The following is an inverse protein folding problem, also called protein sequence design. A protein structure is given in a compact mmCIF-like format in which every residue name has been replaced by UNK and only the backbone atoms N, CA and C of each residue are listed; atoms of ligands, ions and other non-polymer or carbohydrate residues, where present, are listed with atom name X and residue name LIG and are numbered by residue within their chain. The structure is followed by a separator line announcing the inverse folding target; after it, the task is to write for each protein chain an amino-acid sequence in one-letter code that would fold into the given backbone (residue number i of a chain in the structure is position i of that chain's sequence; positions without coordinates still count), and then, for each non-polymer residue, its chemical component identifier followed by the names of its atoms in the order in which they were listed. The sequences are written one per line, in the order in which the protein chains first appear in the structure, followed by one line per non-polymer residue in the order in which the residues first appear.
data_IF_881599033840
#
_entry.id   IF_881599033840
#
_cell.length_a   1.000
_cell.length_b   1.000
_cell.length_c   1.000
_cell.angle_alpha   90.00
_cell.angle_beta   90.00
_cell.angle_gamma   90.00
#
_symmetry.space_group_name_H-M   'P 1'
#
loop_
_entity.id
_entity.type
_entity.pdbx_description
1 polymer ?
#
# COMPACT_ATOMS: atom_id res chain seq x y z
N UNK A 1 -13.67 -4.41 -24.88
CA UNK A 1 -13.61 -3.27 -24.43
C UNK A 1 -11.87 -2.87 -25.09
N UNK A 2 -11.54 -1.56 -25.47
CA UNK A 2 -10.29 -0.90 -25.86
C UNK A 2 -9.53 -1.06 -24.30
N UNK A 3 -8.94 -2.28 -24.32
CA UNK A 3 -7.87 -2.48 -23.17
C UNK A 3 -6.43 -1.76 -23.13
N UNK A 4 -6.13 -1.05 -24.93
CA UNK A 4 -4.85 -0.50 -25.36
C UNK A 4 -5.05 1.12 -24.94
N UNK A 5 -4.08 1.58 -24.44
CA UNK A 5 -3.70 3.25 -24.30
C UNK A 5 -3.40 3.80 -25.45
N UNK A 6 -4.09 4.71 -26.00
CA UNK A 6 -4.34 5.27 -27.20
C UNK A 6 -2.96 6.33 -28.04
N UNK A 7 -2.02 6.40 -26.88
CA UNK A 7 -0.71 6.75 -27.30
C UNK A 7 0.40 5.62 -27.32
N UNK A 8 0.13 4.59 -27.52
CA UNK A 8 0.95 3.16 -27.57
C UNK A 8 0.55 2.71 -28.95
N UNK A 9 1.26 2.50 -30.10
CA UNK A 9 1.34 1.64 -31.21
C UNK A 9 0.71 0.08 -30.99
N UNK A 10 0.10 -0.12 -31.63
CA UNK A 10 -0.44 -1.09 -31.78
C UNK A 10 0.13 -2.48 -31.83
N UNK A 11 1.38 -3.13 -32.47
CA UNK A 11 2.50 -3.39 -32.49
C UNK A 11 3.34 -3.38 -31.45
N UNK A 12 3.44 -2.36 -30.36
CA UNK A 12 4.16 -2.53 -29.09
C UNK A 12 3.54 -3.47 -27.82
N UNK A 13 1.97 -2.40 -27.96
CA UNK A 13 0.98 -2.96 -27.45
C UNK A 13 0.96 -4.66 -27.35
N UNK A 14 0.68 -5.48 -28.61
CA UNK A 14 0.79 -6.69 -28.75
C UNK A 14 1.97 -7.61 -28.12
N UNK A 15 3.58 -6.65 -28.50
CA UNK A 15 4.38 -7.21 -28.14
C UNK A 15 4.73 -7.30 -26.21
N UNK A 16 4.47 -6.34 -25.69
CA UNK A 16 4.11 -6.35 -24.30
C UNK A 16 3.10 -7.32 -23.77
N UNK A 17 1.68 -7.50 -24.41
CA UNK A 17 1.16 -8.20 -23.61
C UNK A 17 1.48 -10.12 -23.61
N UNK A 18 1.92 -10.11 -25.26
CA UNK A 18 2.95 -11.43 -25.03
C UNK A 18 3.95 -11.80 -24.04
N UNK A 19 4.77 -10.65 -24.08
CA UNK A 19 5.69 -10.55 -22.95
C UNK A 19 4.97 -11.49 -21.46
N UNK A 20 4.31 -10.19 -20.85
CA UNK A 20 3.27 -10.36 -19.61
C UNK A 20 2.40 -11.58 -19.84
N UNK A 21 2.10 -12.31 -20.62
CA UNK A 21 0.81 -13.43 -21.28
C UNK A 21 2.46 -14.64 -21.41
N UNK A 22 3.55 -14.70 -21.27
CA UNK A 22 4.12 -15.43 -21.93
C UNK A 22 3.95 -17.06 -21.26
N UNK A 23 4.47 -18.47 -21.43
CA UNK A 23 4.66 -19.15 -20.44
C UNK A 23 5.26 -19.20 -19.39
N UNK A 24 6.73 -18.75 -19.45
CA UNK A 24 7.54 -18.32 -18.47
C UNK A 24 7.20 -17.47 -18.07
N UNK A 25 6.18 -16.15 -18.08
CA UNK A 25 6.12 -15.53 -17.09
C UNK A 25 5.03 -16.22 -16.35
N UNK A 26 4.25 -16.88 -16.91
CA UNK A 26 2.97 -17.88 -15.72
C UNK A 26 3.73 -18.72 -15.14
N UNK A 27 4.27 -19.39 -15.46
CA UNK A 27 5.37 -20.02 -14.49
C UNK A 27 6.22 -19.88 -13.44
N UNK A 28 6.91 -18.36 -13.78
CA UNK A 28 7.71 -17.74 -12.74
C UNK A 28 6.22 -17.27 -11.64
N UNK A 29 5.03 -16.98 -11.96
CA UNK A 29 4.09 -16.59 -11.43
C UNK A 29 3.91 -17.41 -10.56
N UNK A 30 3.39 -18.40 -10.86
CA UNK A 30 3.06 -19.80 -9.98
C UNK A 30 3.84 -20.09 -9.21
N UNK A 31 5.31 -20.66 -9.55
CA UNK A 31 6.21 -20.90 -8.54
C UNK A 31 6.06 -19.80 -7.47
N UNK A 32 5.91 -18.72 -7.58
CA UNK A 32 6.46 -16.83 -6.72
C UNK A 32 4.46 -17.44 -5.83
N UNK A 33 3.42 -18.04 -6.51
CA UNK A 33 2.25 -18.02 -5.65
C UNK A 33 2.44 -19.28 -4.95
N UNK A 34 3.01 -19.86 -5.30
CA UNK A 34 3.21 -21.81 -4.46
C UNK A 34 4.16 -21.49 -3.52
N UNK A 35 5.29 -20.41 -3.54
CA UNK A 35 6.34 -20.40 -2.21
C UNK A 35 4.91 -19.64 -1.33
N UNK A 36 4.85 -19.95 -0.18
CA UNK A 36 4.58 -19.53 0.64
C UNK A 36 5.45 -18.06 1.16
N UNK A 37 6.52 -18.42 0.75
CA UNK A 37 7.40 -16.93 1.28
C UNK A 37 7.09 -16.08 0.39
N UNK A 38 6.13 -15.14 0.92
CA UNK A 38 6.05 -13.62 1.63
C UNK A 38 5.04 -13.52 1.53
N UNK A 39 4.16 -13.11 2.84
CA UNK A 39 3.16 -12.36 3.19
C UNK A 39 3.14 -11.27 4.16
N UNK A 40 4.45 -11.06 4.97
CA UNK A 40 5.20 -10.22 6.04
C UNK A 40 5.88 -9.07 5.61
N UNK A 41 6.38 -8.47 4.38
CA UNK A 41 6.94 -7.68 4.77
C UNK A 41 5.98 -6.15 4.66
N UNK A 42 6.34 -5.82 5.81
CA UNK A 42 5.49 -4.24 5.76
C UNK A 42 5.75 -3.24 4.57
N UNK A 43 6.24 -3.06 3.95
CA UNK A 43 7.10 -2.14 2.86
C UNK A 43 6.40 -2.43 1.76
N UNK A 44 5.27 -1.98 1.26
CA UNK A 44 4.32 -1.46 0.34
C UNK A 44 4.90 -2.09 -1.08
N UNK A 45 6.06 -1.67 -1.10
CA UNK A 45 7.03 -1.52 -2.74
C UNK A 45 7.67 -2.71 -2.66
N UNK A 46 7.31 -3.57 -1.81
CA UNK A 46 7.62 -5.14 -2.36
C UNK A 46 6.47 -6.25 -2.29
N UNK A 47 5.54 -5.95 -2.48
CA UNK A 47 4.17 -6.82 -2.52
C UNK A 47 4.32 -7.86 -3.66
N UNK A 48 3.60 -8.63 -3.52
CA UNK A 48 3.85 -10.14 -4.75
C UNK A 48 3.86 -9.50 -5.77
N UNK A 49 3.28 -8.92 -6.27
CA UNK A 49 2.84 -7.92 -7.54
C UNK A 49 3.68 -6.80 -7.79
N UNK A 50 4.80 -6.09 -7.24
CA UNK A 50 6.04 -5.60 -7.29
C UNK A 50 7.10 -6.55 -8.05
N UNK A 51 7.16 -8.03 -7.75
CA UNK A 51 8.19 -8.85 -7.45
C UNK A 51 7.98 -9.55 -8.82
N UNK A 52 6.35 -9.75 -9.01
CA UNK A 52 6.16 -10.92 -10.41
C UNK A 52 5.92 -9.53 -11.66
N UNK A 53 5.40 -8.44 -11.33
CA UNK A 53 5.07 -7.33 -12.47
C UNK A 53 6.45 -7.00 -12.83
N UNK A 54 7.20 -6.45 -11.78
CA UNK A 54 8.14 -5.39 -11.83
C UNK A 54 7.96 -4.22 -11.07
N UNK A 55 9.12 -3.43 -10.56
CA UNK A 55 8.64 -1.99 -9.79
C UNK A 55 7.85 -1.39 -10.56
N UNK A 56 7.30 -0.31 -9.49
CA UNK A 56 5.65 0.57 -10.01
C UNK A 56 6.72 1.23 -10.87
N UNK A 57 5.90 2.20 -11.60
CA UNK A 57 5.62 3.42 -12.57
C UNK A 57 6.28 4.63 -11.02
N UNK A 58 7.14 5.45 -11.58
CA UNK A 58 7.53 6.65 -10.90
C UNK A 58 5.80 6.87 -10.19
N UNK A 59 5.95 7.70 -9.59
CA UNK A 59 5.18 8.33 -8.20
C UNK A 59 3.77 7.63 -8.19
N UNK A 60 3.74 5.85 -8.49
CA UNK A 60 2.43 5.29 -7.91
C UNK A 60 3.14 4.07 -7.21
N UNK A 61 2.40 4.22 -6.30
CA UNK A 61 1.92 2.75 -5.24
C UNK A 61 1.25 1.73 -5.36
N UNK A 62 1.05 0.73 -5.72
CA UNK A 62 0.23 -0.18 -6.26
C UNK A 62 -0.94 -0.76 -5.23
N UNK A 63 0.00 -1.05 -4.05
CA UNK A 63 -0.54 -1.62 -2.85
C UNK A 63 -1.44 -0.57 -2.22
N UNK A 64 -1.53 0.45 -2.65
CA UNK A 64 -2.68 1.33 -2.13
C UNK A 64 -3.78 1.58 -3.14
N UNK A 65 -3.69 1.25 -4.18
CA UNK A 65 -4.67 1.59 -5.10
C UNK A 65 -4.36 2.83 -6.24
N UNK A 66 -5.62 3.85 -6.55
CA UNK A 66 -5.63 4.11 -7.52
C UNK A 66 -5.66 5.63 -6.83
N UNK A 67 -4.62 6.19 -7.70
CA UNK A 67 -3.64 8.09 -6.90
C UNK A 67 -2.83 8.28 -5.64
N UNK A 68 -2.72 6.82 -5.50
CA UNK A 68 -1.72 6.51 -4.24
C UNK A 68 -0.19 7.22 -4.74
N UNK A 69 0.88 7.08 -4.22
CA UNK A 69 2.15 7.57 -3.98
C UNK A 69 2.56 7.73 -2.57
N UNK A 70 3.63 7.38 -3.01
CA UNK A 70 5.07 7.27 -1.66
C UNK A 70 5.03 8.47 -0.87
N UNK A 71 5.12 9.41 -1.03
CA UNK A 71 5.12 11.00 -0.78
C UNK A 71 3.40 11.54 0.01
N UNK A 72 2.36 10.81 -0.62
CA UNK A 72 0.90 11.15 0.22
C UNK A 72 0.93 9.90 1.37
N UNK A 73 1.26 8.65 0.81
CA UNK A 73 1.41 7.48 2.20
C UNK A 73 2.15 8.46 3.12
N UNK A 74 3.52 8.61 3.13
CA UNK A 74 4.14 9.30 4.17
C UNK A 74 2.82 10.62 4.96
N UNK A 75 2.57 11.46 4.52
CA UNK A 75 1.68 12.66 4.95
C UNK A 75 0.69 11.88 5.67
N UNK A 76 0.03 10.68 4.80
CA UNK A 76 -1.14 10.27 5.62
C UNK A 76 -0.59 9.47 7.11
N UNK A 77 0.64 8.94 7.38
CA UNK A 77 1.10 8.14 8.27
C UNK A 77 1.40 9.11 9.60
N UNK A 78 2.04 10.64 8.88
CA UNK A 78 2.26 11.70 10.10
C UNK A 78 0.88 12.13 10.64
N UNK A 79 0.00 12.25 9.80
CA UNK A 79 -1.12 12.72 10.34
C UNK A 79 -1.68 11.61 11.27
N UNK A 80 -1.81 10.44 10.76
CA UNK A 80 -2.45 9.22 11.72
C UNK A 80 -1.37 9.25 12.83
N UNK A 81 -0.26 9.66 12.99
CA UNK A 81 0.83 9.19 14.50
C UNK A 81 0.17 10.89 15.52
N UNK A 82 -0.33 11.70 14.25
CA UNK A 82 -0.12 12.36 15.32
C UNK A 82 -2.04 12.98 15.92
N UNK A 83 -2.93 12.32 15.52
CA UNK A 83 -4.35 12.21 16.14
C UNK A 83 -4.11 10.87 17.29
N UNK A 84 -3.52 9.87 16.95
CA UNK A 84 -2.81 8.69 18.02
C UNK A 84 -2.22 10.27 19.43
N UNK A 85 -1.03 10.14 19.14
CA UNK A 85 -0.82 11.72 20.24
C UNK A 85 -1.49 12.25 20.73
N UNK A 86 -2.69 12.83 19.66
CA UNK A 86 -3.64 13.60 20.31
C UNK A 86 -4.83 13.27 21.24
N UNK A 87 -5.25 11.41 20.79
CA UNK A 87 -5.92 10.79 21.67
C UNK A 87 -5.42 10.40 23.02
N UNK A 88 -4.45 10.11 22.68
CA UNK A 88 -3.88 9.42 23.89
C UNK A 88 -3.87 10.63 25.22
N UNK A 89 -3.58 11.62 25.02
CA UNK A 89 -3.45 13.10 25.82
C UNK A 89 -5.09 13.71 26.69
N UNK A 90 -5.76 13.44 25.35
CA UNK A 90 -7.09 13.53 25.30
C UNK A 90 -7.53 12.38 27.06
N UNK A 91 -7.35 11.19 26.38
CA UNK A 91 -7.65 10.37 27.76
C UNK A 91 -6.88 10.64 28.63
N UNK A 92 -5.47 10.94 28.72
CA UNK A 92 -5.35 10.67 30.10
C UNK A 92 -5.87 12.22 30.83
N UNK A 93 -5.91 13.75 30.01
CA UNK A 93 -6.75 14.47 30.85
C UNK A 93 -8.47 13.50 31.01
N UNK A 94 -8.60 13.48 30.37
CA UNK A 94 -9.97 12.82 31.04
C UNK A 94 -9.83 12.23 32.38
N UNK A 95 -8.97 11.48 32.71
CA UNK A 95 -8.58 10.47 33.54
C UNK A 95 -8.09 11.64 34.86
N UNK A 96 -7.47 12.11 34.69
CA UNK A 96 -7.04 13.44 35.60
C UNK A 96 -8.07 14.01 36.44
N UNK A 97 -9.23 14.64 34.90
CA UNK A 97 -10.53 15.28 35.41
C UNK A 97 -11.86 14.14 36.43
N UNK A 98 -11.35 12.74 35.89
CA UNK A 98 -12.24 12.11 36.80
C UNK A 98 -11.72 11.61 38.22
N UNK A 99 -10.42 11.82 38.51
CA UNK A 99 -9.60 11.18 39.71
C UNK A 99 -9.85 12.39 40.29
N UNK A 100 -9.76 14.20 39.98
CA UNK A 100 -10.20 15.07 40.60
C UNK A 100 -11.15 15.34 41.30
N UNK A 101 -12.22 15.04 40.37
CA UNK A 101 -14.19 15.18 40.95
C UNK A 101 -14.04 13.61 41.58
N UNK A 102 -13.30 12.83 41.68
CA UNK A 102 -13.98 11.61 42.89
C UNK A 102 -12.81 12.56 44.21
N UNK A 103 -11.85 12.79 43.93
CA UNK A 103 -10.95 13.29 45.09
C UNK A 103 -12.03 14.26 46.01
N UNK A 104 -12.77 15.69 45.59
CA UNK A 104 -13.58 16.93 45.60
C UNK A 104 -14.84 16.23 46.64
N UNK A 105 -15.16 14.50 46.29
CA UNK A 105 -16.40 14.11 46.01
C UNK A 105 -16.13 13.17 47.56
N UNK A 106 -15.14 12.83 48.15
CA UNK A 106 -14.83 12.82 49.54
C UNK A 106 -14.71 14.02 50.34
#
# INVERSE_FOLDING_TARGET
MKLRPYNIPTAEWRKFVKLKTSQEFKQKANEFIQSDTLLSSSNPKEDCLAQILGPDNPGRLRAMGRGMSMSKLACFQVKSKYVTEMQQTQVQLQQQVMNYRRLLRK
#
